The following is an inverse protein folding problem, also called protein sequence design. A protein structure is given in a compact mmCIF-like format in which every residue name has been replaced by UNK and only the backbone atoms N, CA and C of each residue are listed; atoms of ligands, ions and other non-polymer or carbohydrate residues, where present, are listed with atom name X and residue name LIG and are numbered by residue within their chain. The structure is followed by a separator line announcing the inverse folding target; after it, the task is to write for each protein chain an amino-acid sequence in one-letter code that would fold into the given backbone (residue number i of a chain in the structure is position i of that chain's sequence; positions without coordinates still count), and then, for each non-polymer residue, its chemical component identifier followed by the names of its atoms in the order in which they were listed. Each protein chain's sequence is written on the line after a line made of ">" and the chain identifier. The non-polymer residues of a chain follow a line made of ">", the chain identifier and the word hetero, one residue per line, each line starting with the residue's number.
data_IF_125692575354
#
_entry.id   IF_125692575354
#
_cell.length_a   1.000
_cell.length_b   1.000
_cell.length_c   1.000
_cell.angle_alpha   90.00
_cell.angle_beta   90.00
_cell.angle_gamma   90.00
#
_symmetry.space_group_name_H-M   'P 1'
#
loop_
_entity.id
_entity.type
_entity.pdbx_description
1 polymer ?
#
# COMPACT_ATOMS: atom_id res chain seq x y z
N UNK A 1 42.87 -2.28 16.03
CA UNK A 1 43.10 -2.91 14.62
C UNK A 1 42.04 -3.21 13.56
N UNK A 2 41.73 -2.16 12.73
CA UNK A 2 40.93 -2.08 12.00
C UNK A 2 41.26 -3.54 10.51
N UNK A 3 40.62 -4.40 10.89
CA UNK A 3 41.02 -5.32 9.80
C UNK A 3 39.73 -4.93 8.74
N UNK A 4 40.67 -4.21 8.01
CA UNK A 4 39.71 -3.65 6.46
C UNK A 4 39.85 -5.18 5.51
N UNK A 5 38.74 -5.73 5.62
CA UNK A 5 38.62 -7.12 5.01
C UNK A 5 39.27 -6.76 3.07
N UNK A 6 40.01 -7.19 2.65
CA UNK A 6 40.67 -6.58 1.46
C UNK A 6 39.86 -7.99 0.15
N UNK A 7 38.21 -8.16 0.46
CA UNK A 7 37.78 -8.55 -0.60
C UNK A 7 37.05 -7.67 -1.89
N UNK A 8 37.51 -8.45 -2.94
CA UNK A 8 36.81 -8.05 -4.20
C UNK A 8 35.44 -7.91 -3.89
N UNK A 9 34.83 -7.24 -5.20
CA UNK A 9 33.78 -7.16 -5.02
C UNK A 9 32.79 -8.11 -5.49
N UNK A 10 33.67 -9.17 -6.54
CA UNK A 10 32.96 -10.61 -6.87
C UNK A 10 32.91 -11.28 -5.86
N UNK A 11 34.10 -11.50 -5.18
CA UNK A 11 34.32 -12.54 -3.43
C UNK A 11 33.13 -11.91 -2.60
N UNK A 12 32.67 -10.65 -2.45
CA UNK A 12 31.44 -10.25 -1.85
C UNK A 12 29.78 -10.91 -2.24
N UNK A 13 30.21 -10.20 -3.53
CA UNK A 13 28.43 -11.15 -4.42
C UNK A 13 28.62 -13.05 -4.45
N UNK A 14 29.78 -13.40 -4.11
CA UNK A 14 29.48 -14.44 -4.09
C UNK A 14 29.52 -14.95 -3.06
N UNK A 15 30.07 -14.57 -1.90
CA UNK A 15 29.63 -14.85 -0.45
C UNK A 15 27.78 -14.64 -0.32
N UNK A 16 27.92 -13.57 -0.59
CA UNK A 16 26.18 -12.71 -0.26
C UNK A 16 25.40 -14.50 -0.96
N UNK A 17 25.84 -14.57 -2.51
CA UNK A 17 24.69 -15.58 -3.01
C UNK A 17 24.80 -16.79 -2.05
N UNK A 18 25.84 -16.98 -1.98
CA UNK A 18 26.06 -18.21 -1.21
C UNK A 18 25.10 -18.37 0.16
N UNK A 19 25.25 -17.65 0.98
CA UNK A 19 24.97 -17.14 2.35
C UNK A 19 22.46 -17.14 1.80
N UNK A 20 22.59 -16.50 0.62
CA UNK A 20 21.28 -16.59 0.38
C UNK A 20 20.48 -17.69 0.17
N UNK A 21 21.60 -18.63 -0.50
CA UNK A 21 21.35 -20.44 -0.78
C UNK A 21 20.94 -21.32 0.59
N UNK A 22 22.41 -20.86 1.38
CA UNK A 22 21.60 -21.21 2.89
C UNK A 22 20.66 -21.17 3.40
N UNK A 23 20.38 -19.97 3.34
CA UNK A 23 19.28 -19.66 3.68
C UNK A 23 18.28 -19.84 3.29
N UNK A 24 17.87 -20.34 2.36
CA UNK A 24 16.83 -21.23 1.14
C UNK A 24 17.09 -22.25 1.78
N UNK A 25 17.89 -22.89 1.74
CA UNK A 25 17.99 -24.74 2.21
C UNK A 25 17.30 -24.79 3.65
N UNK A 26 17.35 -23.34 4.68
CA UNK A 26 16.86 -23.52 5.99
C UNK A 26 15.38 -22.95 5.99
N UNK A 27 15.32 -22.88 4.58
CA UNK A 27 13.02 -22.66 4.52
C UNK A 27 13.10 -21.07 4.58
N UNK A 28 13.80 -19.96 4.47
CA UNK A 28 13.89 -18.88 4.27
C UNK A 28 13.67 -18.34 2.91
N UNK A 29 12.35 -17.72 2.28
CA UNK A 29 12.00 -17.48 0.86
C UNK A 29 13.28 -16.76 0.20
N UNK A 30 13.86 -16.14 1.00
CA UNK A 30 14.89 -14.97 0.16
C UNK A 30 14.25 -14.11 -1.38
N UNK A 31 12.80 -14.10 -1.73
CA UNK A 31 12.73 -13.80 -2.29
C UNK A 31 12.82 -11.98 -3.14
N UNK A 32 13.65 -11.86 -4.30
CA UNK A 32 13.73 -10.28 -4.27
C UNK A 32 12.23 -9.66 -5.18
N UNK A 33 12.64 -8.47 -4.42
CA UNK A 33 11.82 -7.50 -4.77
C UNK A 33 12.22 -6.74 -6.13
N UNK A 34 11.70 -6.76 -7.12
CA UNK A 34 11.89 -6.02 -8.76
C UNK A 34 11.27 -5.27 -8.84
N UNK A 35 11.38 -4.46 -9.49
CA UNK A 35 10.93 -3.33 -10.41
C UNK A 35 10.80 -3.45 -12.19
N UNK A 36 9.97 -3.68 -12.40
CA UNK A 36 9.80 -4.00 -14.24
C UNK A 36 10.65 -2.85 -14.78
N UNK A 37 10.58 -1.65 -14.15
CA UNK A 37 10.95 -0.18 -14.67
C UNK A 37 12.59 -0.16 -14.61
N UNK A 38 13.01 -0.37 -15.75
CA UNK A 38 14.62 0.09 -15.89
C UNK A 38 14.75 1.46 -15.54
N UNK A 39 14.15 2.69 -15.85
CA UNK A 39 14.36 3.83 -15.87
C UNK A 39 12.97 5.07 -15.20
N UNK A 40 13.79 6.13 -14.94
CA UNK A 40 12.43 6.86 -13.87
C UNK A 40 12.15 6.56 -13.19
N UNK A 41 11.08 6.97 -12.79
CA UNK A 41 10.02 6.39 -11.79
C UNK A 41 9.78 4.80 -11.36
N UNK A 42 10.35 4.21 -10.52
CA UNK A 42 10.24 2.87 -10.05
C UNK A 42 8.90 1.99 -10.13
N UNK A 43 7.72 2.96 -10.31
CA UNK A 43 6.31 2.15 -9.52
C UNK A 43 5.63 2.63 -10.85
N UNK A 44 4.72 2.15 -11.81
CA UNK A 44 3.82 1.92 -12.21
C UNK A 44 1.85 2.86 -11.81
N UNK A 45 1.45 2.09 -10.98
CA UNK A 45 0.44 2.53 -10.35
C UNK A 45 0.15 3.47 -9.81
N UNK A 46 -1.08 4.20 -9.76
CA UNK A 46 -1.18 5.51 -8.99
C UNK A 46 -0.54 5.59 -7.40
N UNK A 47 -0.95 4.06 -7.04
CA UNK A 47 -0.53 3.98 -5.39
C UNK A 47 1.17 4.16 -5.12
N UNK A 48 1.84 3.25 -5.64
CA UNK A 48 3.24 2.88 -5.83
C UNK A 48 3.82 4.44 -6.09
N UNK A 49 3.22 4.99 -7.35
CA UNK A 49 3.80 6.41 -8.04
C UNK A 49 2.82 7.54 -6.48
N UNK A 50 2.30 7.04 -6.12
CA UNK A 50 2.11 8.60 -4.92
C UNK A 50 2.98 8.38 -3.78
N UNK A 51 3.05 6.85 -3.59
CA UNK A 51 4.08 6.64 -2.04
C UNK A 51 5.43 7.14 -2.35
N UNK A 52 6.08 6.65 -3.67
CA UNK A 52 7.32 7.78 -3.80
C UNK A 52 7.61 8.84 -4.22
N UNK A 53 6.76 9.43 -4.67
CA UNK A 53 6.54 10.70 -5.02
C UNK A 53 6.37 11.85 -3.77
N UNK A 54 5.58 10.83 -2.79
CA UNK A 54 5.57 11.96 -1.21
C UNK A 54 7.08 11.52 -0.98
N UNK A 55 7.36 10.49 -0.26
CA UNK A 55 9.05 10.17 0.12
C UNK A 55 10.09 11.09 -0.51
N UNK A 56 9.59 11.62 -1.92
CA UNK A 56 10.66 12.22 -2.60
C UNK A 56 10.15 13.90 -2.58
N UNK A 57 9.33 14.24 -1.63
CA UNK A 57 9.40 15.18 -1.24
C UNK A 57 10.09 15.75 0.19
N UNK A 58 10.82 14.94 1.00
CA UNK A 58 11.12 14.85 2.19
C UNK A 58 12.58 15.25 2.05
N UNK A 59 13.25 16.16 2.83
CA UNK A 59 14.37 16.85 2.31
C UNK A 59 15.04 16.48 3.32
N UNK A 60 14.97 15.76 3.85
CA UNK A 60 16.11 14.81 4.68
C UNK A 60 16.11 13.91 3.81
N UNK A 61 15.59 13.35 3.32
CA UNK A 61 15.74 11.99 2.16
C UNK A 61 16.22 11.82 1.29
N UNK A 62 16.54 13.69 0.12
CA UNK A 62 16.76 13.79 -0.76
C UNK A 62 18.23 13.00 -1.44
N UNK A 63 19.30 13.20 -0.71
CA UNK A 63 20.46 12.75 -0.77
C UNK A 63 20.69 10.99 -1.16
N UNK A 64 19.88 10.34 -0.07
CA UNK A 64 19.86 9.04 -0.54
C UNK A 64 19.12 8.29 -1.31
N UNK A 65 17.98 9.34 -1.61
CA UNK A 65 17.08 8.23 -2.36
C UNK A 65 17.29 8.20 -3.96
N UNK A 66 18.32 8.60 -4.62
CA UNK A 66 18.91 7.83 -5.73
C UNK A 66 20.22 6.94 -5.30
N UNK A 67 20.51 6.70 -4.29
CA UNK A 67 21.51 5.54 -4.70
C UNK A 67 19.98 4.47 -3.78
N UNK A 68 19.10 4.44 -3.05
CA UNK A 68 18.55 3.53 -2.51
C UNK A 68 17.35 3.43 -3.68
N UNK A 69 17.06 4.08 -4.89
CA UNK A 69 16.65 3.63 -5.92
C UNK A 69 17.25 2.84 -7.04
N UNK A 70 18.14 3.15 -7.04
CA UNK A 70 19.86 2.08 -7.25
C UNK A 70 19.85 0.73 -7.21
N UNK A 71 19.89 0.80 -6.17
CA UNK A 71 19.69 -0.86 -5.29
C UNK A 71 18.66 -1.41 -5.05
N UNK A 72 17.35 -1.05 -4.94
CA UNK A 72 16.11 -1.70 -5.34
C UNK A 72 16.20 -2.29 -7.10
N UNK A 73 16.63 -1.79 -7.94
CA UNK A 73 16.77 -2.00 -9.35
C UNK A 73 17.12 -2.86 -9.74
N UNK A 74 18.49 -2.71 -8.54
CA UNK A 74 19.95 -4.18 -8.88
C UNK A 74 19.13 -5.34 -8.40
N UNK A 75 18.09 -5.35 -7.54
CA UNK A 75 17.61 -6.72 -6.81
C UNK A 75 17.88 -6.82 -6.04
N UNK A 76 18.34 -5.97 -5.19
CA UNK A 76 19.02 -5.91 -3.75
C UNK A 76 17.91 -6.26 -2.36
N UNK A 77 17.04 -5.91 -2.66
CA UNK A 77 15.63 -5.98 -1.50
C UNK A 77 15.07 -7.06 -1.69
N UNK A 78 14.88 -8.30 -0.54
CA UNK A 78 14.21 -9.45 -0.01
C UNK A 78 13.38 -9.27 0.65
N UNK A 79 12.39 -10.28 0.82
CA UNK A 79 11.44 -10.54 1.49
C UNK A 79 10.80 -9.65 2.12
N UNK A 80 9.98 -8.58 1.56
CA UNK A 80 9.28 -7.27 1.71
C UNK A 80 8.17 -7.60 2.74
N UNK A 81 8.11 -7.39 3.97
CA UNK A 81 7.06 -7.53 4.18
C UNK A 81 6.28 -6.31 5.21
N UNK A 82 4.69 -6.20 4.96
CA UNK A 82 4.19 -4.92 5.26
C UNK A 82 3.24 -5.35 5.91
N UNK A 83 3.17 -4.70 7.24
CA UNK A 83 2.42 -4.86 8.67
C UNK A 83 1.77 -3.85 9.00
N UNK A 84 0.97 -4.21 9.94
CA UNK A 84 0.62 -2.71 10.76
C UNK A 84 1.38 -1.63 11.26
N UNK A 85 1.76 -0.86 10.82
CA UNK A 85 2.96 0.45 11.56
C UNK A 85 4.65 -0.38 11.25
N UNK A 86 4.09 -1.00 10.57
CA UNK A 86 5.96 -2.08 10.37
C UNK A 86 5.77 -2.67 9.18
N UNK A 87 7.10 -2.50 8.77
CA UNK A 87 7.47 -2.71 7.19
C UNK A 87 9.20 -3.37 7.76
N UNK A 88 9.12 -4.51 7.58
CA UNK A 88 10.56 -5.56 7.36
C UNK A 88 10.96 -5.84 5.88
N UNK A 89 12.60 -5.84 5.81
CA UNK A 89 13.01 -6.08 4.49
C UNK A 89 14.56 -6.54 4.91
N UNK A 90 15.17 -7.71 4.19
CA UNK A 90 16.65 -7.84 3.85
C UNK A 90 16.67 -7.13 2.71
N UNK A 91 17.98 -6.98 3.04
CA UNK A 91 18.90 -5.45 1.83
C UNK A 91 20.29 -5.94 1.53
N UNK A 92 20.85 -6.85 0.86
CA UNK A 92 22.05 -7.37 0.23
C UNK A 92 23.16 -5.82 -0.23
N UNK A 93 24.31 -6.11 0.69
CA UNK A 93 25.18 -5.08 0.25
C UNK A 93 26.94 -5.72 0.02
N UNK A 94 27.62 -5.53 1.27
CA UNK A 94 28.68 -6.05 1.57
C UNK A 94 28.48 -6.84 2.58
N UNK A 95 27.12 -6.97 3.20
CA UNK A 95 26.51 -8.09 4.13
C UNK A 95 25.02 -7.63 3.95
N UNK A 96 24.15 -9.14 4.36
CA UNK A 96 22.93 -8.46 4.12
C UNK A 96 22.48 -7.77 5.34
N UNK A 97 21.79 -6.79 5.37
CA UNK A 97 21.28 -6.13 6.35
C UNK A 97 19.77 -6.05 6.69
N UNK A 98 19.28 -6.15 7.76
CA UNK A 98 18.32 -5.97 8.44
C UNK A 98 17.78 -4.36 8.39
N UNK A 99 16.14 -4.11 7.71
CA UNK A 99 15.50 -3.33 7.55
C UNK A 99 14.28 -2.99 8.52
N UNK A 100 13.92 -2.06 9.29
CA UNK A 100 12.75 -1.95 10.13
C UNK A 100 12.57 -0.61 9.70
N UNK A 101 11.25 -0.28 9.35
CA UNK A 101 10.30 0.94 9.15
C UNK A 101 9.37 0.94 10.13
N UNK A 102 9.04 2.12 11.13
CA UNK A 102 7.95 1.67 11.57
C UNK A 102 7.13 3.32 11.39
N UNK A 103 6.09 3.06 10.89
CA UNK A 103 5.34 4.26 10.56
C UNK A 103 3.83 4.17 11.47
N UNK A 104 3.88 5.40 12.15
CA UNK A 104 2.75 5.88 13.22
C UNK A 104 1.35 5.62 12.62
N UNK A 105 0.73 4.77 13.16
CA UNK A 105 -0.84 4.90 12.73
C UNK A 105 -1.62 6.04 12.54
N UNK A 106 -2.62 6.24 11.79
CA UNK A 106 -3.15 6.89 11.67
C UNK A 106 -4.40 7.09 12.80
N UNK A 107 -4.18 8.62 13.48
CA UNK A 107 -5.27 8.75 14.35
C UNK A 107 -6.88 8.28 13.60
N UNK A 108 -7.79 7.80 14.99
CA UNK A 108 -8.67 7.61 14.62
C UNK A 108 -10.07 8.69 14.37
N UNK A 109 -9.70 10.33 14.67
CA UNK A 109 -10.49 11.35 14.57
C UNK A 109 -10.28 11.51 12.99
N UNK A 110 -8.60 11.71 12.46
CA UNK A 110 -8.38 11.88 11.21
C UNK A 110 -8.94 11.13 10.36
N UNK A 111 -8.48 9.88 10.74
CA UNK A 111 -9.45 8.62 9.77
C UNK A 111 -11.01 8.69 9.51
N UNK A 112 -11.73 9.29 10.22
CA UNK A 112 -13.41 9.88 10.76
C UNK A 112 -13.55 10.90 9.36
N UNK A 113 -12.75 11.93 10.05
CA UNK A 113 -12.41 13.32 9.10
C UNK A 113 -12.36 12.87 7.38
N UNK A 114 -11.36 12.44 6.96
CA UNK A 114 -11.55 11.30 5.99
C UNK A 114 -12.20 10.76 5.04
N UNK A 115 -13.21 10.17 5.71
CA UNK A 115 -13.92 9.08 5.57
C UNK A 115 -15.36 9.69 4.95
N UNK A 116 -16.00 11.59 5.89
CA UNK A 116 -16.47 12.35 5.50
C UNK A 116 -16.15 13.14 4.19
N UNK A 117 -15.00 13.70 4.25
CA UNK A 117 -14.34 14.47 2.71
C UNK A 117 -14.34 13.46 1.72
N UNK A 118 -14.27 12.07 1.35
CA UNK A 118 -14.66 11.53 0.31
C UNK A 118 -15.36 10.84 0.38
N UNK A 119 -16.91 10.89 1.23
CA UNK A 119 -17.64 9.60 1.17
C UNK A 119 -18.89 10.37 -0.03
N UNK A 120 -19.52 9.42 -0.70
CA UNK A 120 -20.02 9.53 -1.71
C UNK A 120 -19.18 9.66 -2.96
N UNK A 121 -17.89 9.69 -2.81
CA UNK A 121 -17.61 9.76 -3.63
C UNK A 121 -16.19 8.80 -4.27
N UNK A 122 -16.37 7.11 -3.03
CA UNK A 122 -15.68 6.21 -3.46
C UNK A 122 -16.42 4.84 -3.69
N UNK A 123 -17.14 4.81 -4.93
CA UNK A 123 -18.58 4.34 -5.01
C UNK A 123 -18.35 2.58 -5.31
N UNK A 124 -17.15 1.97 -5.53
CA UNK A 124 -16.58 0.97 -5.35
C UNK A 124 -15.21 0.63 -5.01
N UNK A 125 -14.62 -0.65 -4.39
CA UNK A 125 -13.23 -0.75 -4.08
C UNK A 125 -12.46 -1.10 -5.54
N UNK A 126 -12.77 -1.60 -6.66
CA UNK A 126 -11.73 -1.67 -7.44
C UNK A 126 -11.63 -0.40 -7.99
N UNK A 127 -12.09 0.72 -8.26
CA UNK A 127 -11.59 2.22 -8.37
C UNK A 127 -10.50 2.39 -7.30
N UNK A 128 -10.69 2.44 -6.28
CA UNK A 128 -10.25 2.84 -5.05
C UNK A 128 -8.74 1.70 -5.12
N UNK A 129 -8.23 0.97 -4.94
CA UNK A 129 -7.63 -0.06 -4.79
C UNK A 129 -6.77 -0.10 -6.49
N UNK A 130 -7.45 0.05 -7.52
CA UNK A 130 -6.85 0.75 -8.88
C UNK A 130 -6.49 2.17 -9.16
N UNK A 131 -6.73 3.46 -8.40
CA UNK A 131 -6.37 4.23 -7.56
C UNK A 131 -6.91 5.10 -9.38
N UNK A 132 -8.20 4.67 -9.77
CA UNK A 132 -9.32 5.29 -10.55
C UNK A 132 -10.36 5.95 -10.10
N UNK A 133 -10.49 7.11 -9.00
CA UNK A 133 -10.85 7.63 -8.59
C UNK A 133 -10.52 9.26 -8.77
N UNK A 134 -11.31 10.29 -8.83
CA UNK A 134 -11.52 11.51 -9.20
C UNK A 134 -10.31 11.87 -9.02
N UNK A 135 -9.48 12.60 -9.84
CA UNK A 135 -7.69 13.30 -8.72
C UNK A 135 -8.27 14.04 -7.71
N UNK A 136 -9.35 14.87 -7.22
CA UNK A 136 -9.82 15.32 -5.91
C UNK A 136 -10.08 14.42 -4.74
N UNK A 137 -10.42 13.11 -4.93
CA UNK A 137 -10.29 11.77 -3.68
C UNK A 137 -8.99 11.12 -3.87
N UNK A 138 -8.44 11.31 -4.60
CA UNK A 138 -7.21 10.49 -4.61
C UNK A 138 -6.36 11.35 -3.46
N UNK A 139 -6.18 12.72 -4.15
CA UNK A 139 -5.29 13.99 -3.37
C UNK A 139 -5.77 13.94 -1.66
N UNK A 140 -7.14 13.74 -1.53
CA UNK A 140 -7.52 13.68 0.03
C UNK A 140 -7.32 12.34 0.79
N UNK A 141 -7.21 11.89 0.20
CA UNK A 141 -6.55 10.34 0.51
C UNK A 141 -4.82 10.41 0.66
N UNK A 142 -4.59 10.95 -0.45
CA UNK A 142 -2.80 11.25 -0.25
C UNK A 142 -2.63 12.09 0.65
N UNK A 143 -3.19 13.25 0.85
CA UNK A 143 -2.68 14.21 1.96
C UNK A 143 -1.74 13.49 2.81
N UNK A 144 -0.81 14.76 3.08
CA UNK A 144 0.63 14.18 3.84
C UNK A 144 -0.27 14.39 5.32
N UNK A 145 -1.34 15.80 5.41
CA UNK A 145 -1.37 16.16 6.70
C UNK A 145 -2.83 15.74 7.14
N UNK A 146 -3.91 15.64 6.14
CA UNK A 146 -4.51 15.21 6.58
C UNK A 146 -5.26 13.71 6.20
N UNK A 147 -4.45 12.90 5.03
CA UNK A 147 -4.81 11.53 4.76
C UNK A 147 -3.91 10.90 5.31
N UNK A 148 -3.47 9.35 4.55
CA UNK A 148 -2.76 8.42 4.86
C UNK A 148 -1.63 8.69 4.75
N UNK A 149 -1.05 9.56 4.15
CA UNK A 149 0.57 9.50 3.56
C UNK A 149 0.75 10.27 5.24
N UNK A 150 1.95 9.25 5.76
CA UNK A 150 3.19 9.75 6.99
C UNK A 150 3.67 11.03 6.10
N UNK A 151 3.80 12.16 7.46
CA UNK A 151 4.91 12.81 7.69
C UNK A 151 6.55 12.68 7.93
N UNK A 152 7.26 12.55 7.39
CA UNK A 152 8.72 12.68 7.47
C UNK A 152 8.98 11.83 9.31
N UNK A 153 8.10 12.74 10.24
CA UNK A 153 8.74 12.50 11.67
C UNK A 153 7.67 11.59 12.30
N UNK A 154 6.43 11.11 11.47
CA UNK A 154 5.93 9.82 11.62
C UNK A 154 6.66 8.26 11.21
N UNK A 155 7.81 8.70 10.17
CA UNK A 155 8.82 7.44 10.02
C UNK A 155 9.46 7.32 10.61
N UNK A 156 9.86 6.25 11.41
CA UNK A 156 11.45 5.83 12.09
C UNK A 156 11.86 4.83 11.29
N UNK A 157 13.21 4.88 11.10
CA UNK A 157 14.40 4.06 10.11
C UNK A 157 14.77 3.58 11.13
N UNK A 158 15.51 1.97 11.10
CA UNK A 158 16.22 1.14 11.57
C UNK A 158 17.27 0.18 10.92
N UNK A 159 18.30 0.16 10.98
CA UNK A 159 18.72 -0.12 9.56
C UNK A 159 20.49 -0.97 10.25
N UNK A 160 20.62 -2.74 10.17
CA UNK A 160 22.08 -3.00 10.96
C UNK A 160 22.69 -2.88 10.39
N UNK A 161 23.10 -1.79 9.11
CA UNK A 161 24.29 -1.46 8.50
C UNK A 161 25.07 -0.05 9.14
N UNK A 162 25.99 0.03 9.02
CA UNK A 162 27.40 0.67 9.84
C UNK A 162 26.97 2.34 9.52
N UNK A 163 25.68 2.77 8.86
CA UNK A 163 25.69 4.22 8.32
C UNK A 163 24.75 4.78 9.24
N UNK A 164 24.95 5.56 10.39
CA UNK A 164 24.41 5.86 11.23
C UNK A 164 23.63 7.41 10.95
N UNK A 165 23.62 7.62 9.38
CA UNK A 165 22.59 8.97 9.28
C UNK A 165 21.39 8.59 9.57
N UNK A 166 19.98 9.58 9.32
CA UNK A 166 18.79 9.33 9.84
C UNK A 166 18.06 8.51 8.74
N UNK A 167 18.23 8.49 7.40
CA UNK A 167 18.11 7.53 6.53
C UNK A 167 19.36 7.00 5.83
N UNK A 168 19.79 5.42 5.79
CA UNK A 168 20.54 5.31 5.19
C UNK A 168 20.12 4.67 3.42
N UNK A 169 21.07 3.88 2.66
CA UNK A 169 20.96 3.54 1.05
C UNK A 169 19.84 2.35 1.29
N UNK A 170 19.88 1.64 2.54
CA UNK A 170 19.43 0.51 1.68
C UNK A 170 17.55 0.62 2.51
N UNK A 171 17.61 1.48 3.79
CA UNK A 171 16.28 2.11 3.97
C UNK A 171 15.68 2.82 2.99
N UNK A 172 16.43 3.56 2.38
CA UNK A 172 15.95 3.87 1.09
C UNK A 172 15.65 3.39 0.30
N UNK A 173 15.95 2.03 -0.02
CA UNK A 173 15.88 1.03 -1.00
C UNK A 173 14.55 0.05 -0.57
N UNK A 174 14.28 -0.36 0.84
CA UNK A 174 13.20 -0.56 1.44
C UNK A 174 12.06 0.53 0.96
N UNK A 175 12.34 2.03 1.39
CA UNK A 175 11.10 2.75 1.37
C UNK A 175 10.02 2.70 -0.93
N UNK A 176 11.38 2.48 -1.27
CA UNK A 176 11.20 2.60 -2.63
C UNK A 176 9.91 0.93 -3.10
N UNK A 177 10.86 -0.10 -2.43
CA UNK A 177 10.58 -1.51 -2.36
C UNK A 177 9.00 -1.46 -1.95
N UNK A 178 8.70 -0.30 -1.00
CA UNK A 178 7.25 -0.23 -0.75
C UNK A 178 6.38 0.03 -1.95
N UNK A 179 7.02 1.23 -2.32
CA UNK A 179 6.23 1.42 -4.02
C UNK A 179 5.84 0.63 -4.97
N UNK A 180 7.27 -0.22 -5.17
CA UNK A 180 6.57 -1.34 -6.33
C UNK A 180 5.53 -2.27 -5.95
N UNK A 181 6.05 -2.48 -4.39
CA UNK A 181 4.52 -3.70 -3.88
C UNK A 181 3.50 -2.91 -3.29
N UNK A 182 3.00 -2.06 -3.42
CA UNK A 182 1.55 -1.09 -3.68
C UNK A 182 1.19 -1.11 -5.25
N UNK A 183 1.94 -1.53 -6.07
CA UNK A 183 0.96 -1.18 -7.39
C UNK A 183 0.49 -2.58 -7.68
N UNK A 184 0.96 -3.78 -6.61
CA UNK A 184 0.42 -4.92 -6.78
C UNK A 184 -0.36 -5.48 -5.84
N UNK A 185 -0.27 -4.80 -4.53
CA UNK A 185 -1.36 -4.68 -3.39
C UNK A 185 -1.77 -3.77 -2.77
N UNK A 186 -2.26 -2.95 -3.02
CA UNK A 186 -2.51 -1.15 -2.71
C UNK A 186 -3.10 -1.56 -1.47
N UNK A 187 -3.85 -2.37 -0.86
CA UNK A 187 -5.09 -2.61 0.09
C UNK A 187 -3.45 -2.85 1.31
N UNK A 188 -2.36 -3.11 1.03
CA UNK A 188 -1.33 -2.86 2.18
C UNK A 188 -1.02 -1.56 2.53
N UNK A 189 -1.00 -0.58 1.73
CA UNK A 189 -0.95 0.73 2.52
C UNK A 189 -1.87 1.20 3.34
N UNK A 190 -3.27 0.70 3.10
CA UNK A 190 -4.16 0.92 4.46
C UNK A 190 -4.05 -0.10 5.86
N UNK A 191 -3.63 -1.44 5.98
CA UNK A 191 -3.07 -2.38 6.24
C UNK A 191 -1.87 -1.46 7.14
N UNK A 192 -0.70 -1.00 6.51
CA UNK A 192 0.26 -0.51 7.13
C UNK A 192 0.05 0.97 8.13
N UNK A 193 -1.41 1.59 7.48
CA UNK A 193 -2.00 3.01 8.58
C UNK A 193 -2.57 3.01 9.51
N UNK A 194 -3.56 0.89 9.45
CA UNK A 194 -4.13 0.80 10.96
C UNK A 194 -5.32 0.70 10.32
N UNK A 195 -5.99 1.30 9.13
CA UNK A 195 -7.11 1.38 8.84
C UNK A 195 -7.74 0.34 7.61
N UNK A 196 -9.08 -0.27 7.66
CA UNK A 196 -9.38 -0.49 6.78
C UNK A 196 -10.22 0.38 5.48
N UNK A 197 -9.74 0.15 4.41
CA UNK A 197 -10.50 0.73 2.40
C UNK A 197 -11.55 0.51 2.97
N UNK A 198 -12.47 -0.99 3.45
CA UNK A 198 -13.80 -1.08 3.09
C UNK A 198 -14.49 -0.10 4.10
N UNK A 199 -14.34 0.88 5.19
CA UNK A 199 -14.77 2.05 5.91
C UNK A 199 -14.54 3.21 4.87
N UNK A 200 -14.50 3.36 3.84
CA UNK A 200 -14.82 4.37 3.24
C UNK A 200 -15.85 4.23 1.90
N UNK A 201 -16.35 2.60 1.20
CA UNK A 201 -16.71 2.02 0.61
C UNK A 201 -18.32 2.60 1.36
N UNK A 202 -18.17 1.90 2.80
CA UNK A 202 -19.12 2.16 3.46
C UNK A 202 -19.87 3.34 4.08
N UNK A 203 -18.84 4.27 4.26
CA UNK A 203 -19.02 5.79 4.49
C UNK A 203 -19.94 6.30 3.28
N UNK A 204 -19.38 6.23 2.07
CA UNK A 204 -19.85 6.30 0.77
C UNK A 204 -21.47 5.66 0.21
N UNK A 205 -21.60 4.60 0.97
CA UNK A 205 -23.24 3.61 0.98
C UNK A 205 -24.27 4.95 1.81
N UNK A 206 -23.90 5.14 3.03
CA UNK A 206 -24.34 5.58 4.09
C UNK A 206 -24.59 7.46 3.51
N UNK A 207 -23.92 8.11 2.96
CA UNK A 207 -23.94 9.24 2.69
C UNK A 207 -24.54 9.11 1.56
N UNK A 208 -24.88 8.09 0.49
CA UNK A 208 -25.67 8.13 -0.86
C UNK A 208 -27.45 7.74 -0.25
N UNK A 209 -27.48 7.01 0.58
CA UNK A 209 -28.69 6.93 1.67
C UNK A 209 -29.17 7.94 2.10
N UNK A 210 -28.58 9.09 2.83
CA UNK A 210 -28.95 10.13 3.10
C UNK A 210 -29.25 11.10 2.36
N UNK A 211 -28.58 11.31 1.20
CA UNK A 211 -28.36 12.02 0.43
C UNK A 211 -29.87 12.22 -0.57
N UNK A 212 -30.33 10.60 -0.52
CA UNK A 212 -31.49 10.37 -1.02
C UNK A 212 -32.66 10.68 -0.20
N UNK A 213 -32.84 11.27 0.88
CA UNK A 213 -34.01 11.34 1.51
C UNK A 213 -34.47 12.92 1.33
N UNK A 214 -33.60 13.73 0.42
CA UNK A 214 -33.69 15.09 -0.05
C UNK A 214 -34.67 15.92 -1.19
N UNK A 215 -34.68 14.75 -2.02
CA UNK A 215 -35.94 14.68 -3.40
C UNK A 215 -37.52 14.75 -2.82
N UNK A 216 -37.96 15.31 -2.42
CA UNK A 216 -39.70 16.13 -2.69
C UNK A 216 -40.31 15.35 -3.49
N UNK A 217 -41.13 14.51 -3.22
CA UNK A 217 -42.28 13.76 -4.53
C UNK A 217 -42.33 14.24 -5.66
N UNK A 218 -41.74 13.34 -6.80
CA UNK A 218 -42.44 13.18 -7.97
C UNK A 218 -43.42 12.39 -7.86
N UNK A 219 -44.50 11.92 -8.06
CA UNK A 219 -45.18 10.96 -7.95
C UNK A 219 -45.16 10.21 -9.49
N UNK A 220 -44.11 9.36 -10.18
CA UNK A 220 -43.83 8.44 -11.08
C UNK A 220 -42.62 7.63 -10.76
N UNK A 221 -42.37 6.64 -9.49
CA UNK A 221 -41.90 5.74 -9.45
C UNK A 221 -42.98 4.63 -9.55
N UNK A 222 -43.51 4.28 -10.26
CA UNK A 222 -44.01 3.13 -10.42
C UNK A 222 -43.30 1.49 -9.80
N UNK A 223 -44.01 1.34 -8.44
CA UNK A 223 -43.41 -0.07 -7.61
C UNK A 223 -43.82 -1.33 -8.98
N UNK A 224 -42.74 -1.19 -9.77
CA UNK A 224 -43.04 -2.81 -10.32
C UNK A 224 -43.14 -4.09 -9.85
N UNK A 225 -44.03 -4.32 -9.69
CA UNK A 225 -45.01 -5.93 -8.63
C UNK A 225 -44.03 -6.89 -9.13
N UNK A 226 -43.92 -7.61 -8.26
CA UNK A 226 -43.13 -9.11 -8.18
C UNK A 226 -43.49 -9.85 -9.36
N UNK A 227 -44.64 -9.50 -10.11
CA UNK A 227 -44.93 -10.37 -11.13
C UNK A 227 -44.32 -10.17 -12.17
N UNK A 228 -43.67 -9.23 -12.67
CA UNK A 228 -42.61 -8.70 -13.89
C UNK A 228 -41.32 -9.13 -13.69
N UNK A 229 -40.67 -9.55 -12.60
CA UNK A 229 -39.55 -9.71 -12.10
C UNK A 229 -39.32 -11.60 -12.36
N UNK A 230 -40.23 -12.26 -12.54
CA UNK A 230 -40.43 -13.15 -13.09
C UNK A 230 -40.21 -13.87 -14.90
N UNK A 231 -40.52 -12.70 -15.76
CA UNK A 231 -40.76 -12.70 -16.86
C UNK A 231 -39.21 -12.82 -17.59
N UNK A 232 -38.60 -11.90 -16.40
CA UNK A 232 -37.05 -11.09 -17.29
C UNK A 232 -36.03 -11.91 -16.66
N UNK A 233 -36.16 -13.19 -15.14
CA UNK A 233 -35.26 -14.46 -14.77
C UNK A 233 -35.62 -15.52 -15.65
N UNK A 234 -36.70 -16.16 -15.88
CA UNK A 234 -37.11 -17.36 -16.20
C UNK A 234 -37.03 -18.27 -14.72
N UNK A 235 -37.24 -18.15 -13.65
CA UNK A 235 -37.60 -18.54 -12.55
C UNK A 235 -38.56 -18.53 -11.95
N UNK A 236 -39.34 -19.87 -12.10
CA UNK A 236 -40.22 -20.67 -11.27
C UNK A 236 -40.08 -20.62 -10.01
N UNK A 237 -40.17 -19.35 -9.18
CA UNK A 237 -40.81 -19.52 -7.69
C UNK A 237 -41.63 -19.88 -7.22
N UNK A 238 -41.74 -21.29 -6.89
CA UNK A 238 -43.03 -22.04 -6.27
C UNK A 238 -43.51 -21.29 -4.73
N UNK A 239 -44.80 -20.61 -4.87
CA UNK A 239 -45.52 -20.86 -3.52
C UNK A 239 -44.99 -21.92 -2.58
N UNK A 240 -44.43 -21.65 -0.95
CA UNK A 240 -44.71 -21.96 -0.24
C UNK A 240 -46.07 -22.35 0.53
N UNK A 241 -46.43 -23.68 0.57
CA UNK A 241 -47.38 -24.30 0.74
C UNK A 241 -47.47 -24.11 2.26
N UNK A 242 -48.84 -23.37 2.80
CA UNK A 242 -48.97 -23.04 4.15
C UNK A 242 -49.77 -24.39 4.69
N UNK A 243 -48.39 -25.09 5.91
CA UNK A 243 -48.69 -25.82 6.63
C UNK A 243 -49.19 -25.32 8.05
N UNK A 244 -50.91 -25.12 7.93
CA UNK A 244 -51.63 -25.37 9.01
C UNK A 244 -52.05 -26.96 9.44
N UNK A 245 -51.73 -26.95 10.69
CA UNK A 245 -52.09 -28.79 11.12
C UNK A 245 -51.11 -28.76 12.63
#
# INVERSE_FOLDING_TARGET
>A
MAWFSNESKEEIAERIAEEIELRRERGEPFESINTEVKRGHPCTTFWGKAWCENIETYVDFETRLPRGRSYLRAGNVYDLEINEGEIFAYVTGSEIYEVFILINSLPGPRWDTLKEKVAGKVTNLVDLLTGKLGPGVLSAITDPEEGLFPEPGKIRVDCSCPDYAGLCKHAAAVLYAVGVKLDAEPELFFKLRKVDHRELIAAASEAAATAGDLTTADESAEVLAAEDLSELFGIEIAEPESAFG
#
